data_IF_614513310634
#
_entry.id   IF_614513310634
#
_cell.length_a   1.000
_cell.length_b   1.000
_cell.length_c   1.000
_cell.angle_alpha   90.00
_cell.angle_beta   90.00
_cell.angle_gamma   90.00
#
_symmetry.space_group_name_H-M   'P 1'
#
loop_
_entity.id
_entity.type
_entity.pdbx_description
1 polymer ?
#
# COMPACT_ATOMS: atom_id res chain seq x y z
N UNK A 1 -15.33 -14.81 9.55
CA UNK A 1 -13.68 -14.51 8.71
C UNK A 1 -12.93 -14.73 9.21
N UNK A 2 -11.79 -15.36 8.74
CA UNK A 2 -10.76 -16.00 8.34
C UNK A 2 -9.41 -15.54 7.47
N UNK A 3 -8.37 -15.34 8.17
CA UNK A 3 -7.62 -14.90 7.33
C UNK A 3 -6.61 -15.88 6.91
N UNK A 4 -6.48 -16.10 6.01
CA UNK A 4 -5.28 -17.12 5.10
C UNK A 4 -3.42 -16.61 5.07
N UNK A 5 -2.88 -17.00 6.33
CA UNK A 5 -1.49 -16.44 5.79
C UNK A 5 -0.46 -17.43 4.35
N UNK A 6 -1.23 -16.72 3.13
CA UNK A 6 -0.09 -17.77 2.28
C UNK A 6 1.46 -17.72 2.47
N UNK A 7 1.98 -16.78 2.90
CA UNK A 7 3.61 -17.02 3.88
C UNK A 7 3.48 -18.59 4.54
N UNK A 8 2.60 -18.41 5.56
CA UNK A 8 2.99 -19.59 6.59
C UNK A 8 2.27 -21.29 5.82
N UNK A 9 1.44 -20.74 4.63
CA UNK A 9 0.62 -21.67 4.20
C UNK A 9 1.79 -22.18 2.75
N UNK A 10 2.93 -21.62 2.56
CA UNK A 10 3.98 -21.97 1.62
C UNK A 10 5.25 -22.52 2.36
N UNK A 11 5.39 -22.21 3.38
CA UNK A 11 6.45 -22.57 4.70
C UNK A 11 6.60 -24.21 4.35
N UNK A 12 7.51 -24.49 4.54
CA UNK A 12 7.77 -26.11 4.55
C UNK A 12 7.56 -26.96 3.51
N UNK A 13 6.95 -26.43 2.26
CA UNK A 13 6.26 -27.22 1.34
C UNK A 13 7.62 -27.52 -0.04
N UNK A 14 8.02 -28.55 0.15
CA UNK A 14 8.84 -28.51 -0.66
C UNK A 14 8.80 -29.33 -2.36
N UNK A 15 7.60 -30.12 -2.08
CA UNK A 15 7.06 -30.23 -3.32
C UNK A 15 5.40 -29.68 -3.82
N UNK A 16 5.08 -29.57 -5.01
CA UNK A 16 3.67 -29.01 -5.43
C UNK A 16 2.17 -29.86 -4.72
N UNK A 17 2.28 -31.38 -4.81
CA UNK A 17 1.41 -32.31 -3.69
C UNK A 17 1.39 -31.92 -2.81
N UNK A 18 3.09 -31.37 -1.54
CA UNK A 18 2.76 -30.93 -0.72
C UNK A 18 1.47 -29.63 -0.64
N UNK A 19 1.88 -28.70 -1.20
CA UNK A 19 1.36 -27.54 -1.09
C UNK A 19 -0.39 -27.80 -1.22
N UNK A 20 -0.95 -29.08 -2.52
CA UNK A 20 -1.78 -28.98 -2.71
C UNK A 20 -2.95 -29.69 -1.75
N UNK A 21 -2.06 -30.81 -1.26
CA UNK A 21 -2.57 -31.41 0.11
C UNK A 21 -3.35 -30.25 1.35
N UNK A 22 -2.14 -29.34 1.29
CA UNK A 22 -2.62 -28.47 2.21
C UNK A 22 -3.62 -27.61 2.50
N UNK A 23 -3.91 -27.57 1.31
CA UNK A 23 -4.86 -26.34 0.22
C UNK A 23 -6.32 -26.83 0.75
N UNK A 24 -6.02 -28.13 0.19
CA UNK A 24 -7.40 -28.78 0.45
C UNK A 24 -7.65 -29.18 1.81
N UNK A 25 -6.95 -29.49 3.01
CA UNK A 25 -7.01 -30.15 4.07
C UNK A 25 -7.19 -28.85 4.76
N UNK A 26 -6.65 -27.34 4.46
CA UNK A 26 -7.51 -26.58 5.17
C UNK A 26 -9.15 -25.62 4.51
N UNK A 27 -9.43 -26.37 3.14
CA UNK A 27 -10.31 -26.07 2.44
C UNK A 27 -11.69 -26.74 2.96
N UNK A 28 -11.32 -27.92 3.23
CA UNK A 28 -12.47 -29.06 3.45
C UNK A 28 -12.68 -28.31 5.03
N UNK A 29 -11.75 -28.58 5.90
CA UNK A 29 -11.94 -27.97 7.46
C UNK A 29 -12.89 -26.48 7.31
N UNK A 30 -12.39 -25.20 6.56
CA UNK A 30 -13.03 -24.39 6.57
C UNK A 30 -14.23 -24.38 6.12
N UNK A 31 -14.43 -25.50 4.74
CA UNK A 31 -15.82 -25.60 4.13
C UNK A 31 -16.72 -26.33 5.43
N UNK A 32 -16.61 -26.50 7.15
CA UNK A 32 -17.42 -27.50 7.98
C UNK A 32 -17.67 -25.77 8.29
N UNK A 33 -17.11 -24.87 8.91
CA UNK A 33 -18.03 -23.59 9.28
C UNK A 33 -19.04 -23.36 8.48
N UNK A 34 -20.24 -22.22 9.81
CA UNK A 34 -21.29 -22.18 9.06
C UNK A 34 -21.13 -20.57 8.37
N UNK A 35 -21.10 -20.56 7.12
CA UNK A 35 -20.58 -19.20 6.59
C UNK A 35 -19.58 -18.86 6.65
N UNK A 36 -18.98 -20.11 6.19
CA UNK A 36 -17.27 -19.28 5.72
C UNK A 36 -16.85 -18.10 4.82
N UNK A 37 -15.88 -16.73 5.38
CA UNK A 37 -15.46 -16.21 4.96
C UNK A 37 -14.03 -16.40 4.80
N UNK A 38 -13.16 -16.48 4.00
CA UNK A 38 -11.59 -16.15 3.58
C UNK A 38 -11.05 -15.12 3.64
N UNK A 39 -10.45 -14.14 4.00
CA UNK A 39 -9.59 -13.42 3.42
C UNK A 39 -8.16 -13.28 3.22
N UNK A 40 -7.80 -12.46 2.27
CA UNK A 40 -6.31 -12.71 1.74
C UNK A 40 -6.17 -11.64 1.45
N UNK A 41 -5.27 -11.15 2.30
CA UNK A 41 -4.26 -9.88 2.16
C UNK A 41 -3.03 -10.05 1.11
N UNK A 42 -3.28 -9.38 -0.33
CA UNK A 42 -2.30 -9.05 -1.05
C UNK A 42 -2.35 -10.44 -2.07
N UNK A 43 -2.94 -10.25 -3.22
CA UNK A 43 -3.47 -11.00 -4.45
C UNK A 43 -2.01 -11.78 -4.78
N UNK A 44 -1.06 -10.80 -4.87
CA UNK A 44 0.84 -11.45 -5.08
C UNK A 44 0.84 -12.21 -4.62
N UNK A 45 0.80 -12.84 -3.66
CA UNK A 45 1.21 -13.84 -2.33
C UNK A 45 0.33 -14.80 -2.72
N UNK A 46 -0.58 -14.76 -3.84
CA UNK A 46 -1.38 -16.11 -4.56
C UNK A 46 -0.80 -16.37 -5.64
N UNK A 47 0.00 -15.63 -6.29
CA UNK A 47 0.85 -15.94 -7.66
C UNK A 47 1.81 -15.99 -7.72
N UNK A 48 2.48 -17.40 -7.91
CA UNK A 48 3.88 -17.55 -7.87
C UNK A 48 4.62 -16.28 -8.66
N UNK A 49 5.74 -16.29 -8.11
CA UNK A 49 6.43 -15.00 -8.53
C UNK A 49 7.91 -15.22 -9.23
N UNK A 50 7.83 -16.21 -9.64
CA UNK A 50 8.99 -16.82 -10.32
C UNK A 50 9.00 -16.98 -11.95
N UNK A 51 9.43 -16.25 -13.07
CA UNK A 51 9.82 -16.32 -14.02
C UNK A 51 11.02 -17.60 -14.64
N UNK A 52 11.10 -18.15 -13.37
CA UNK A 52 12.29 -19.73 -13.71
C UNK A 52 11.80 -20.69 -12.92
N UNK A 53 10.52 -20.70 -12.18
CA UNK A 53 10.16 -22.46 -11.41
C UNK A 53 9.23 -23.05 -12.11
N UNK A 54 9.80 -23.90 -12.87
CA UNK A 54 8.57 -25.02 -13.56
C UNK A 54 8.11 -25.79 -13.10
N UNK A 55 6.80 -25.00 -12.43
CA UNK A 55 5.80 -25.24 -11.73
C UNK A 55 5.27 -24.38 -10.64
N UNK A 56 5.12 -22.66 -10.88
CA UNK A 56 4.69 -22.09 -10.19
C UNK A 56 3.63 -22.31 -9.55
N UNK A 57 3.83 -22.43 -8.34
CA UNK A 57 2.59 -22.47 -6.73
C UNK A 57 1.69 -21.81 -7.01
N UNK A 58 0.43 -21.93 -8.50
CA UNK A 58 -0.69 -20.68 -8.25
C UNK A 58 -1.65 -21.78 -7.13
N UNK A 59 -1.57 -20.86 -6.62
CA UNK A 59 -2.44 -20.99 -5.27
C UNK A 59 -4.18 -20.93 -5.48
N UNK A 60 -4.25 -19.83 -6.53
CA UNK A 60 -5.38 -19.14 -6.73
C UNK A 60 -6.39 -20.51 -7.40
N UNK A 61 -5.52 -20.89 -8.40
CA UNK A 61 -5.92 -22.00 -9.57
C UNK A 61 -6.55 -23.16 -8.26
N UNK A 62 -5.99 -23.68 -7.34
CA UNK A 62 -6.44 -24.43 -5.97
C UNK A 62 -7.18 -24.14 -5.42
N UNK A 63 -7.77 -22.42 -4.79
CA UNK A 63 -9.32 -22.19 -5.00
C UNK A 63 -9.98 -22.27 -5.58
N UNK A 64 -10.39 -21.47 -6.64
CA UNK A 64 -11.04 -21.77 -7.90
C UNK A 64 -12.31 -22.72 -7.71
N UNK A 65 -12.24 -23.97 -7.64
CA UNK A 65 -12.82 -25.15 -7.10
C UNK A 65 -13.97 -24.33 -6.12
N UNK A 66 -13.63 -24.50 -5.05
CA UNK A 66 -14.34 -23.98 -3.81
C UNK A 66 -14.99 -23.01 -3.40
N UNK A 67 -14.39 -21.93 -4.28
CA UNK A 67 -15.57 -20.37 -5.06
C UNK A 67 -16.63 -20.75 -5.71
N UNK A 68 -16.39 -21.17 -6.79
CA UNK A 68 -17.26 -21.84 -7.69
C UNK A 68 -18.71 -22.70 -6.76
N UNK A 69 -18.19 -23.61 -6.14
CA UNK A 69 -18.81 -24.79 -5.80
C UNK A 69 -19.72 -23.35 -4.60
N UNK A 70 -19.50 -22.69 -4.33
CA UNK A 70 -20.21 -21.99 -3.51
C UNK A 70 -19.96 -22.40 -1.60
N UNK A 71 -18.84 -23.23 -1.37
CA UNK A 71 -18.72 -23.68 -0.44
C UNK A 71 -17.93 -22.75 0.58
N UNK A 72 -17.25 -22.18 0.14
CA UNK A 72 -16.42 -20.86 0.60
C UNK A 72 -16.56 -19.40 0.43
N UNK A 73 -16.88 -18.37 1.04
CA UNK A 73 -16.81 -17.11 0.15
C UNK A 73 -15.22 -16.23 0.53
N UNK A 74 -14.76 -15.30 -0.49
CA UNK A 74 -13.24 -15.37 -0.65
C UNK A 74 -13.52 -13.35 -0.61
N UNK A 75 -12.71 -12.67 0.23
CA UNK A 75 -11.83 -11.37 0.17
C UNK A 75 -10.77 -11.55 -0.39
N UNK A 76 -10.18 -10.48 -1.25
CA UNK A 76 -9.04 -10.62 -1.60
C UNK A 76 -8.56 -9.21 -2.01
N UNK A 77 -7.64 -8.49 -1.24
CA UNK A 77 -7.09 -7.02 -1.15
C UNK A 77 -6.05 -7.26 -2.55
N UNK A 78 -6.08 -5.89 -3.33
CA UNK A 78 -4.82 -6.00 -4.93
C UNK A 78 -5.19 -4.77 -5.11
N UNK A 79 -3.33 -4.55 -5.34
CA UNK A 79 -3.74 -3.06 -6.40
C UNK A 79 -4.04 -3.34 -8.05
N UNK A 80 -4.65 -2.58 -8.59
CA UNK A 80 -4.67 -2.11 -10.20
C UNK A 80 -3.39 -3.57 -10.42
N UNK A 81 -2.48 -2.76 -10.70
CA UNK A 81 -0.73 -3.66 -11.07
C UNK A 81 -1.33 -4.93 -10.99
N UNK A 82 -1.43 -5.45 -9.85
CA UNK A 82 -1.27 -7.25 -9.19
C UNK A 82 -3.03 -7.88 -10.08
N UNK A 83 -3.64 -7.26 -10.09
CA UNK A 83 -4.92 -7.50 -10.84
C UNK A 83 -4.37 -7.90 -12.31
N UNK A 84 -3.92 -7.14 -13.09
CA UNK A 84 -3.04 -6.87 -14.41
C UNK A 84 -2.31 -8.21 -14.59
N UNK A 85 -1.19 -8.29 -13.54
CA UNK A 85 -0.33 -9.46 -13.69
C UNK A 85 -0.99 -10.62 -13.62
N UNK A 86 -1.91 -10.72 -12.90
CA UNK A 86 -2.60 -12.23 -12.55
C UNK A 86 -3.58 -12.69 -14.06
N UNK A 87 -3.89 -11.40 -14.63
CA UNK A 87 -4.57 -11.42 -15.90
C UNK A 87 -4.13 -11.90 -16.80
N UNK A 88 -2.79 -11.65 -16.81
CA UNK A 88 -1.87 -11.73 -18.05
C UNK A 88 -1.26 -13.35 -17.70
N UNK A 89 -1.53 -13.87 -16.53
CA UNK A 89 -0.80 -14.92 -16.09
C UNK A 89 -2.27 -16.32 -16.43
N UNK A 90 -2.94 -15.49 -15.88
CA UNK A 90 -4.14 -16.67 -15.77
C UNK A 90 -6.08 -15.59 -16.24
N UNK A 91 -6.29 -15.61 -17.47
CA UNK A 91 -6.90 -14.45 -17.72
C UNK A 91 -8.57 -15.06 -17.04
N UNK A 92 -8.87 -16.05 -16.80
CA UNK A 92 -10.09 -16.69 -16.09
C UNK A 92 -10.13 -16.84 -14.59
N UNK A 93 -8.81 -16.53 -14.09
CA UNK A 93 -8.98 -16.84 -12.87
C UNK A 93 -9.25 -15.70 -12.00
N UNK A 94 -9.59 -14.56 -11.98
CA UNK A 94 -10.55 -13.21 -11.59
C UNK A 94 -11.95 -13.53 -11.75
N UNK A 95 -12.11 -14.48 -12.60
CA UNK A 95 -13.53 -14.32 -13.01
C UNK A 95 -14.43 -14.66 -12.04
N UNK A 96 -14.25 -15.17 -11.02
CA UNK A 96 -15.22 -15.77 -10.17
C UNK A 96 -15.08 -14.99 -8.95
N UNK A 97 -14.56 -13.62 -8.77
CA UNK A 97 -14.56 -12.54 -8.13
C UNK A 97 -15.11 -11.31 -8.85
N UNK A 98 -16.10 -10.58 -7.90
CA UNK A 98 -16.69 -9.55 -7.83
C UNK A 98 -15.63 -7.93 -7.11
N UNK A 99 -15.48 -7.64 -8.55
CA UNK A 99 -14.37 -6.41 -7.71
C UNK A 99 -15.77 -4.98 -7.34
N UNK A 100 -14.72 -4.43 -6.56
CA UNK A 100 -15.12 -3.23 -5.66
C UNK A 100 -13.81 -2.61 -5.60
N UNK A 101 -14.37 -1.48 -5.92
CA UNK A 101 -13.03 -0.36 -6.24
C UNK A 101 -12.97 0.46 -4.34
N UNK A 102 -11.88 0.62 -4.27
CA UNK A 102 -11.72 1.21 -2.98
C UNK A 102 -10.82 2.32 -3.50
N UNK A 103 -11.68 3.86 -3.46
CA UNK A 103 -11.08 5.26 -3.69
C UNK A 103 -10.20 5.42 -2.87
N UNK A 104 -8.63 6.21 -3.21
CA UNK A 104 -8.27 7.64 -2.37
C UNK A 104 -9.06 8.44 -1.37
N UNK A 105 -8.55 7.74 0.13
CA UNK A 105 -9.71 9.20 0.95
C UNK A 105 -9.21 10.24 0.34
N UNK A 106 -9.88 11.30 0.67
CA UNK A 106 -10.09 13.24 0.43
C UNK A 106 -8.85 13.28 1.94
N UNK A 107 -8.40 14.65 2.16
CA UNK A 107 -7.68 14.69 3.15
C UNK A 107 -8.43 14.88 4.35
N UNK A 108 -9.84 15.35 4.15
CA UNK A 108 -10.53 15.57 5.90
C UNK A 108 -10.53 14.38 6.08
N UNK A 109 -11.45 12.90 5.19
CA UNK A 109 -11.82 11.42 5.70
C UNK A 109 -10.66 10.54 5.91
N UNK A 110 -8.94 11.26 5.65
CA UNK A 110 -7.44 10.86 5.93
C UNK A 110 -7.43 11.45 7.16
N UNK A 111 -7.86 12.56 7.56
CA UNK A 111 -7.41 13.18 9.19
C UNK A 111 -8.39 12.64 10.05
N UNK A 112 -9.97 12.29 9.76
CA UNK A 112 -10.79 11.42 10.48
C UNK A 112 -10.34 9.59 10.40
N UNK A 113 -9.95 9.30 9.85
CA UNK A 113 -8.78 8.14 9.75
C UNK A 113 -7.83 8.13 10.87
N UNK A 114 -6.82 8.97 10.62
CA UNK A 114 -5.68 8.83 11.26
C UNK A 114 -6.27 8.87 12.93
N UNK A 115 -7.56 10.41 13.15
CA UNK A 115 -7.58 10.46 14.76
C UNK A 115 -8.24 9.13 14.96
N UNK A 116 -8.89 8.31 14.58
CA UNK A 116 -9.71 7.46 15.53
C UNK A 116 -9.39 6.42 15.48
N UNK A 117 -8.45 5.90 14.49
CA UNK A 117 -7.78 4.73 14.42
C UNK A 117 -6.05 4.37 14.89
N UNK A 118 -5.65 5.47 14.29
CA UNK A 118 -4.27 5.62 14.24
C UNK A 118 -3.27 6.47 15.52
N UNK A 119 -4.17 7.55 15.37
CA UNK A 119 -3.34 8.67 16.57
C UNK A 119 -2.97 7.88 17.82
N UNK A 120 -3.98 7.12 18.89
CA UNK A 120 -3.45 6.55 20.08
C UNK A 120 -2.58 5.79 19.90
N UNK A 121 -2.20 4.79 18.63
CA UNK A 121 -1.20 3.76 18.69
C UNK A 121 0.13 4.72 18.60
N UNK A 122 -0.05 5.98 17.28
CA UNK A 122 1.18 6.98 17.47
C UNK A 122 1.86 7.08 18.37
N UNK A 123 1.04 7.67 19.34
CA UNK A 123 1.30 8.64 20.80
C UNK A 123 1.60 7.39 21.59
N UNK A 124 1.14 6.40 22.02
CA UNK A 124 1.34 5.53 22.55
C UNK A 124 3.09 5.19 22.48
N UNK A 125 3.07 4.56 20.76
CA UNK A 125 4.55 4.17 20.54
C UNK A 125 5.59 5.01 20.82
N UNK A 126 5.56 6.61 20.42
CA UNK A 126 6.42 7.31 20.23
C UNK A 126 6.20 8.29 21.92
N UNK A 127 5.35 7.81 22.53
CA UNK A 127 5.43 8.59 23.79
C UNK A 127 5.37 10.05 23.62
N UNK A 128 4.67 10.87 22.66
CA UNK A 128 4.85 12.08 21.89
C UNK A 128 3.39 12.57 21.29
N UNK A 129 2.69 13.27 22.08
CA UNK A 129 1.74 14.44 20.94
C UNK A 129 1.54 14.66 19.98
N UNK A 130 0.10 14.42 19.29
CA UNK A 130 0.12 14.39 17.70
C UNK A 130 -0.85 15.53 17.45
N UNK A 131 -0.22 16.73 17.62
CA UNK A 131 -1.96 18.02 17.60
C UNK A 131 -2.03 17.82 16.54
N UNK A 132 -3.68 18.16 16.32
CA UNK A 132 -4.28 18.16 15.11
C UNK A 132 -4.03 18.65 13.92
N UNK A 133 -3.80 20.13 14.02
CA UNK A 133 -2.82 20.85 13.07
C UNK A 133 -2.24 20.64 12.55
N UNK A 134 -0.83 19.63 13.29
CA UNK A 134 0.03 18.72 12.70
C UNK A 134 0.12 17.85 11.84
N UNK A 135 -1.38 16.97 12.33
CA UNK A 135 -2.06 15.80 11.44
C UNK A 135 -2.10 16.11 10.09
N UNK A 136 -2.51 17.55 9.99
CA UNK A 136 -3.71 18.04 9.19
C UNK A 136 -2.24 18.64 7.57
N UNK A 137 -1.05 18.91 8.85
CA UNK A 137 0.05 19.26 7.82
C UNK A 137 0.72 18.46 7.21
N UNK A 138 0.96 17.29 7.91
CA UNK A 138 1.71 15.86 7.11
C UNK A 138 0.72 15.52 6.37
N UNK A 139 -0.54 15.84 6.73
CA UNK A 139 -1.39 14.87 4.99
C UNK A 139 -1.57 16.17 3.95
N UNK A 140 -1.20 17.19 4.10
CA UNK A 140 -1.06 18.16 3.28
C UNK A 140 0.57 18.11 2.21
N UNK A 141 1.43 17.79 3.19
CA UNK A 141 2.67 17.53 2.84
C UNK A 141 2.64 16.54 2.31
N UNK A 142 2.41 15.52 2.52
CA UNK A 142 2.60 13.83 2.29
C UNK A 142 1.49 14.09 0.80
N UNK A 143 0.58 14.86 0.83
CA UNK A 143 0.03 15.00 -0.79
C UNK A 143 0.87 15.49 -1.86
N UNK A 144 1.16 16.29 -1.13
CA UNK A 144 2.34 17.63 -2.30
C UNK A 144 3.62 17.00 -2.74
N UNK A 145 4.14 15.81 -1.74
CA UNK A 145 5.52 15.52 -1.67
C UNK A 145 5.96 14.16 -2.34
N UNK A 146 4.94 13.53 -1.60
CA UNK A 146 5.21 11.98 -2.23
C UNK A 146 3.90 11.44 -2.87
N UNK A 147 4.41 10.67 -4.18
CA UNK A 147 3.56 10.70 -5.16
C UNK A 147 3.51 9.19 -5.33
N UNK A 148 4.45 8.18 -4.92
CA UNK A 148 4.16 6.90 -4.65
C UNK A 148 3.78 6.02 -4.08
N UNK A 149 2.86 6.51 -3.31
CA UNK A 149 1.95 5.85 -1.86
C UNK A 149 0.34 6.88 -1.85
N UNK A 150 -1.18 6.12 -1.39
CA UNK A 150 -1.76 6.61 -1.26
C UNK A 150 -1.96 6.84 -0.02
N UNK A 151 -3.06 7.58 0.37
CA UNK A 151 -3.55 8.22 1.57
C UNK A 151 -4.62 7.09 2.05
N UNK A 152 -4.47 6.67 2.79
CA UNK A 152 -3.70 7.17 4.28
C UNK A 152 -2.56 6.75 4.56
N UNK A 153 -2.01 5.75 4.01
CA UNK A 153 -0.75 5.36 4.22
C UNK A 153 0.14 6.14 4.38
N UNK A 154 0.92 6.99 3.00
CA UNK A 154 1.73 7.69 2.99
C UNK A 154 1.92 8.98 4.41
N UNK A 155 0.81 9.49 4.90
CA UNK A 155 0.29 10.29 5.98
C UNK A 155 0.45 9.79 7.17
N UNK A 156 0.55 8.40 7.72
CA UNK A 156 0.83 8.09 8.21
C UNK A 156 1.97 7.57 8.73
N UNK A 157 2.76 7.17 7.43
CA UNK A 157 4.17 6.87 7.74
C UNK A 157 5.32 8.31 7.81
N UNK A 158 4.33 9.02 7.68
CA UNK A 158 5.24 10.61 7.39
C UNK A 158 4.99 10.94 9.37
N UNK A 159 3.89 11.01 9.70
CA UNK A 159 3.68 11.07 11.17
C UNK A 159 4.33 10.03 12.13
N UNK A 160 4.50 8.90 11.68
CA UNK A 160 5.59 7.83 12.37
C UNK A 160 7.03 8.39 12.75
N UNK A 161 7.32 8.76 10.84
CA UNK A 161 8.63 9.07 11.25
C UNK A 161 8.89 10.36 11.83
N UNK A 162 8.28 11.27 11.88
CA UNK A 162 7.81 12.39 12.64
C UNK A 162 7.80 12.11 14.28
N UNK A 163 7.21 11.11 14.55
CA UNK A 163 7.23 10.50 16.02
C UNK A 163 8.29 10.10 16.68
N UNK A 164 9.27 9.65 15.39
CA UNK A 164 10.34 8.51 15.61
C UNK A 164 11.80 9.71 16.14
N UNK A 165 11.59 10.73 15.06
CA UNK A 165 12.34 12.22 15.26
C UNK A 165 12.20 12.39 16.65
N UNK A 166 10.73 13.09 16.87
CA UNK A 166 10.69 13.40 18.60
C UNK A 166 11.48 12.42 19.19
N UNK A 167 11.10 11.56 19.59
CA UNK A 167 12.24 10.56 20.74
C UNK A 167 13.39 10.78 20.41
N UNK A 168 13.99 11.08 19.15
CA UNK A 168 15.36 10.81 19.43
C UNK A 168 16.06 11.91 19.82
N UNK A 169 14.94 13.06 19.67
CA UNK A 169 15.24 14.59 20.33
C UNK A 169 14.69 14.90 21.47
N UNK A 170 14.15 13.59 21.93
CA UNK A 170 13.39 14.06 23.59
C UNK A 170 12.30 14.90 23.52
N UNK A 171 11.85 15.23 22.66
CA UNK A 171 10.30 16.28 22.07
C UNK A 171 9.08 15.34 22.62
N UNK A 172 8.49 16.02 23.63
CA UNK A 172 7.10 15.47 23.55
C UNK A 172 5.66 15.77 22.86
N UNK A 173 5.93 16.41 21.86
CA UNK A 173 5.29 16.97 21.05
C UNK A 173 5.58 17.19 19.78
N UNK A 174 5.06 16.57 18.55
CA UNK A 174 5.56 16.77 16.99
C UNK A 174 4.82 18.21 16.65
N UNK A 175 5.78 18.55 15.86
CA UNK A 175 5.65 19.50 15.11
C UNK A 175 6.39 20.11 13.85
N UNK A 176 5.60 21.12 13.33
CA UNK A 176 5.83 21.28 11.08
C UNK A 176 7.10 20.69 11.15
N UNK A 177 8.17 21.19 12.12
CA UNK A 177 9.59 21.45 12.03
C UNK A 177 9.78 20.05 12.14
N UNK A 178 9.30 18.99 12.63
CA UNK A 178 10.08 17.50 12.72
C UNK A 178 9.06 16.79 11.39
N UNK A 179 7.86 16.90 11.14
CA UNK A 179 7.07 16.61 9.85
C UNK A 179 7.72 16.92 8.67
N UNK A 180 8.42 18.24 8.75
CA UNK A 180 9.18 18.65 7.69
C UNK A 180 10.84 17.80 7.60
N UNK A 181 11.36 17.54 8.62
CA UNK A 181 12.38 16.86 9.11
C UNK A 181 12.69 15.14 8.49
N UNK A 182 11.34 14.99 8.65
CA UNK A 182 11.32 13.19 8.68
C UNK A 182 10.56 13.80 6.59
N UNK A 183 10.06 14.59 6.16
CA UNK A 183 9.31 13.91 5.03
C UNK A 183 11.27 14.49 3.94
N UNK A 184 11.73 15.41 4.65
CA UNK A 184 13.24 15.52 3.84
C UNK A 184 13.85 13.99 3.97
N UNK A 185 13.90 13.23 4.79
CA UNK A 185 14.41 12.25 5.18
C UNK A 185 13.62 11.23 3.96
N UNK A 186 12.55 10.88 3.68
CA UNK A 186 11.87 10.17 3.31
C UNK A 186 11.83 10.78 1.53
N UNK A 187 11.80 11.51 0.82
CA UNK A 187 12.40 11.87 0.07
C UNK A 187 13.40 12.26 -0.61
N UNK A 188 14.27 12.23 0.18
CA UNK A 188 16.09 11.97 -0.19
C UNK A 188 16.41 13.62 -0.92
N UNK A 189 15.37 14.25 -0.77
CA UNK A 189 15.59 15.57 -1.66
C UNK A 189 15.79 17.09 -0.47
N UNK A 190 16.28 17.93 -0.79
CA UNK A 190 16.34 19.50 -0.34
C UNK A 190 14.89 20.03 -0.56
N UNK A 191 13.78 19.54 -0.02
CA UNK A 191 12.40 20.10 -0.46
C UNK A 191 12.63 21.80 -0.08
N UNK A 192 13.82 21.96 0.47
CA UNK A 192 13.79 23.51 0.76
C UNK A 192 14.18 24.54 -0.29
N UNK A 193 14.87 23.68 -1.67
CA UNK A 193 15.42 24.33 -2.51
C UNK A 193 14.41 24.22 -3.65
N UNK A 194 13.27 23.49 -3.46
CA UNK A 194 12.30 23.35 -5.11
C UNK A 194 11.25 24.59 -5.02
N UNK A 195 11.00 25.09 -3.50
CA UNK A 195 10.04 26.26 -3.04
C UNK A 195 10.28 27.51 -3.62
N UNK A 196 11.54 27.88 -4.07
CA UNK A 196 11.52 29.41 -4.62
C UNK A 196 10.93 29.48 -6.22
N UNK A 197 10.12 30.10 -5.85
CA UNK A 197 9.36 30.85 -7.51
C UNK A 197 10.47 31.48 -8.71
N UNK A 198 11.49 31.94 -8.15
CA UNK A 198 12.83 31.86 -8.66
C UNK A 198 13.27 31.21 -9.36
N UNK A 199 13.47 29.26 -9.09
CA UNK A 199 13.66 28.45 -9.85
C UNK A 199 12.85 28.40 -10.72
N UNK A 200 11.62 28.47 -10.86
CA UNK A 200 10.72 28.30 -11.97
C UNK A 200 10.73 29.55 -13.20
N UNK A 201 10.73 30.75 -12.58
CA UNK A 201 10.87 32.03 -14.12
C UNK A 201 11.94 31.34 -14.54
N UNK A 202 13.04 30.83 -14.12
CA UNK A 202 14.36 30.40 -15.18
C UNK A 202 14.18 29.15 -15.91
N UNK A 203 13.66 28.04 -15.52
CA UNK A 203 13.06 27.06 -15.94
C UNK A 203 13.11 26.97 -17.20
N UNK A 204 11.92 27.62 -17.45
CA UNK A 204 11.48 27.95 -19.24
C UNK A 204 12.79 28.33 -20.49
N UNK A 205 13.32 29.32 -19.45
CA UNK A 205 14.47 29.51 -20.35
C UNK A 205 15.58 28.84 -20.66
N UNK A 206 15.66 27.87 -19.72
CA UNK A 206 16.72 27.48 -19.31
C UNK A 206 16.57 25.98 -19.97
N UNK A 207 15.23 25.42 -20.46
CA UNK A 207 14.47 24.39 -21.10
C UNK A 207 14.60 24.66 -22.64
N UNK A 208 14.23 25.66 -23.44
CA UNK A 208 14.30 26.53 -24.22
C UNK A 208 15.55 26.53 -24.93
N UNK A 209 16.66 26.52 -23.88
CA UNK A 209 18.12 26.69 -24.80
C UNK A 209 18.86 24.95 -25.06
N UNK A 210 17.88 24.14 -24.52
CA UNK A 210 18.67 22.99 -24.47
C UNK A 210 17.85 21.94 -25.44
N UNK A 211 15.94 22.45 -25.67
CA UNK A 211 15.24 21.63 -26.25
C UNK A 211 14.55 22.38 -27.40
N UNK A 212 14.74 21.74 -28.67
CA UNK A 212 14.44 22.59 -29.79
C UNK A 212 13.02 22.21 -30.03
N UNK A 213 12.01 22.71 -30.89
CA UNK A 213 11.02 22.69 -31.22
C UNK A 213 9.77 21.87 -30.70
N UNK A 214 9.83 22.34 -29.45
CA UNK A 214 9.18 21.79 -28.37
C UNK A 214 8.36 22.92 -27.27
N UNK A 215 8.23 24.36 -27.82
CA UNK A 215 8.01 25.51 -26.98
C UNK A 215 6.42 25.18 -26.68
N UNK A 216 5.96 24.84 -27.12
CA UNK A 216 4.26 24.24 -26.94
C UNK A 216 4.10 23.60 -25.91
N UNK A 217 5.20 22.77 -25.27
CA UNK A 217 5.45 21.66 -24.43
C UNK A 217 6.02 22.20 -23.39
N UNK A 218 6.86 23.35 -23.66
CA UNK A 218 7.50 24.05 -22.54
C UNK A 218 6.73 24.83 -21.68
N UNK A 219 5.58 25.18 -22.63
CA UNK A 219 4.74 26.54 -22.25
C UNK A 219 3.38 25.88 -21.22
N UNK A 220 3.42 24.56 -21.03
CA UNK A 220 2.38 23.86 -20.48
C UNK A 220 2.87 23.12 -18.91
#
# INVERSE_FOLDING_TARGET
LMELDVPLLLGGTQYRGDLEMRVKEIMERVSEEEDPIIYIDDLRSLGGNSRNDDGSKDILSLLIPYLKSGSIRCIISATYEDIKKVENINSGALAVFHRVELKEPDSEETFEIIKHNTLAQLENSHKTRYPEAVCRFAIEKSIRFISDRCLPEKAIDLLDQAGAYCETKKQKKVSETSVMAALKDICREDISSSASSENLAGLEAGLKTRIYGQDQAIQK
#
